data_IF_592487520788
#
_entry.id   IF_592487520788
#
_cell.length_a   1.000
_cell.length_b   1.000
_cell.length_c   1.000
_cell.angle_alpha   90.00
_cell.angle_beta   90.00
_cell.angle_gamma   90.00
#
_symmetry.space_group_name_H-M   'P 1'
#
loop_
_entity.id
_entity.type
_entity.pdbx_description
1 polymer ?
#
# COMPACT_ATOMS: atom_id res chain seq x y z
N UNK A 1 10.41 26.26 -5.58
CA UNK A 1 10.92 25.61 -4.25
C UNK A 1 9.91 24.00 -3.61
N UNK A 2 10.50 22.63 -3.79
CA UNK A 2 9.69 21.84 -3.28
C UNK A 2 10.18 21.48 -2.07
N UNK A 3 8.86 21.56 -1.05
CA UNK A 3 9.27 21.46 0.29
C UNK A 3 9.39 20.07 0.06
N UNK A 4 10.51 19.36 0.25
CA UNK A 4 10.85 17.73 0.73
C UNK A 4 10.42 17.85 1.95
N UNK A 5 9.19 17.63 2.55
CA UNK A 5 8.42 17.55 3.77
C UNK A 5 8.83 15.72 4.35
N UNK A 6 9.83 15.08 3.56
CA UNK A 6 10.45 13.84 4.25
C UNK A 6 11.81 14.11 5.22
N UNK A 7 12.56 14.95 5.39
CA UNK A 7 13.49 15.39 6.28
C UNK A 7 12.91 15.89 7.34
N UNK A 8 11.85 16.55 7.92
CA UNK A 8 11.14 16.76 9.37
C UNK A 8 10.29 15.67 10.13
N UNK A 9 9.88 14.78 9.56
CA UNK A 9 9.16 13.78 9.98
C UNK A 9 9.98 13.09 11.09
N UNK A 10 9.97 13.93 12.18
CA UNK A 10 10.20 13.46 13.40
C UNK A 10 9.52 12.66 14.08
N UNK A 11 9.45 10.89 13.74
CA UNK A 11 8.53 9.98 14.25
C UNK A 11 7.46 10.32 14.31
N UNK A 12 7.17 11.17 12.92
CA UNK A 12 5.51 10.93 12.63
C UNK A 12 4.99 9.54 12.73
N UNK A 13 3.65 9.47 13.25
CA UNK A 13 2.96 8.13 13.16
C UNK A 13 2.57 7.39 11.67
N UNK A 14 4.10 6.47 11.53
CA UNK A 14 4.05 5.74 10.22
C UNK A 14 3.26 5.00 10.11
N UNK A 15 2.84 5.33 8.88
CA UNK A 15 1.52 4.90 7.82
C UNK A 15 1.67 3.28 7.71
N UNK A 16 1.61 2.40 8.03
CA UNK A 16 1.18 0.89 7.86
C UNK A 16 -0.16 0.62 7.59
N UNK A 17 0.02 0.05 6.21
CA UNK A 17 -1.46 -0.16 5.45
C UNK A 17 -2.04 -1.51 6.26
N UNK A 18 -3.08 -1.72 6.68
CA UNK A 18 -3.94 -2.91 7.20
C UNK A 18 -4.21 -3.65 5.95
N UNK A 19 -4.07 -4.76 6.25
CA UNK A 19 -4.69 -6.02 4.74
C UNK A 19 -5.66 -7.00 5.61
N UNK A 20 -6.57 -7.41 4.66
CA UNK A 20 -7.30 -8.54 4.62
C UNK A 20 -6.24 -9.57 3.71
N UNK A 21 -6.48 -10.82 4.31
CA UNK A 21 -5.92 -11.59 3.65
C UNK A 21 -7.10 -12.95 3.04
N UNK A 22 -7.29 -13.55 1.99
CA UNK A 22 -8.45 -14.57 1.41
C UNK A 22 -7.56 -15.82 1.01
N UNK A 23 -7.89 -17.03 1.63
CA UNK A 23 -8.01 -18.11 0.50
C UNK A 23 -8.78 -18.37 -0.58
N UNK A 24 -8.54 -18.30 -1.92
CA UNK A 24 -9.52 -19.07 -3.08
C UNK A 24 -9.40 -20.15 -3.54
N UNK A 25 -9.92 -20.76 -4.28
CA UNK A 25 -9.87 -22.19 -4.40
C UNK A 25 -8.29 -21.92 -5.62
N UNK A 26 -8.37 -21.14 -6.39
CA UNK A 26 -6.87 -21.00 -7.42
C UNK A 26 -5.52 -19.97 -7.33
N UNK A 27 -6.12 -19.75 -5.80
CA UNK A 27 -4.54 -19.30 -4.88
C UNK A 27 -5.17 -18.39 -3.77
N UNK A 28 -4.87 -16.69 -3.80
CA UNK A 28 -4.88 -15.97 -2.81
C UNK A 28 -5.78 -13.96 -3.49
N UNK A 29 -6.13 -13.80 -2.13
CA UNK A 29 -7.04 -12.01 -2.37
C UNK A 29 -6.41 -11.56 -1.27
N UNK A 30 -5.67 -10.58 -1.58
CA UNK A 30 -5.07 -9.28 -0.51
C UNK A 30 -5.48 -8.72 -1.27
N UNK A 31 -6.20 -7.42 0.31
CA UNK A 31 -6.77 -5.77 -0.16
C UNK A 31 -6.30 -5.30 1.14
N UNK A 32 -5.83 -4.63 0.22
CA UNK A 32 -5.10 -3.04 1.20
C UNK A 32 -5.76 -1.84 1.46
N UNK A 33 -5.74 -1.36 2.57
CA UNK A 33 -6.68 -0.06 2.67
C UNK A 33 -5.30 0.99 2.34
N UNK A 34 -5.58 1.75 1.63
CA UNK A 34 -5.14 2.71 0.52
C UNK A 34 -5.49 4.29 0.67
N UNK A 35 -6.36 4.30 1.08
CA UNK A 35 -7.43 5.38 1.01
C UNK A 35 -6.50 6.41 1.02
N UNK A 36 -6.40 7.67 -0.12
CA UNK A 36 -5.58 8.72 0.04
C UNK A 36 -4.42 8.40 -0.79
N UNK A 37 -3.92 7.53 -1.32
CA UNK A 37 -3.05 7.20 -2.21
C UNK A 37 -3.53 7.04 -3.53
N UNK A 38 -2.38 7.33 -4.34
CA UNK A 38 -2.77 7.54 -6.04
C UNK A 38 -2.53 6.50 -6.19
N UNK A 39 -2.90 5.08 -7.37
CA UNK A 39 -2.35 4.23 -7.68
C UNK A 39 -1.31 4.09 -8.66
N UNK A 40 -0.74 5.30 -9.31
CA UNK A 40 0.42 5.50 -9.80
C UNK A 40 1.85 5.69 -9.19
N UNK A 41 1.53 5.76 -7.47
CA UNK A 41 2.39 6.27 -6.17
C UNK A 41 2.93 4.49 -6.11
N UNK A 42 1.45 3.23 -6.00
CA UNK A 42 1.85 1.86 -5.98
C UNK A 42 2.39 1.24 -6.36
N UNK A 43 3.13 0.16 -6.49
CA UNK A 43 4.67 -0.69 -6.60
C UNK A 43 3.97 -1.76 -5.66
N UNK A 44 3.75 -2.87 -6.46
CA UNK A 44 3.35 -4.31 -6.08
C UNK A 44 3.97 -5.20 -6.63
N UNK A 45 5.06 -6.23 -5.75
CA UNK A 45 5.76 -6.68 -6.27
C UNK A 45 6.08 -8.42 -5.47
N UNK A 46 6.15 -9.53 -6.28
CA UNK A 46 5.99 -10.53 -5.99
C UNK A 46 7.24 -11.42 -5.67
N UNK A 47 7.50 -12.20 -4.54
CA UNK A 47 9.20 -12.90 -5.12
C UNK A 47 9.07 -13.99 -3.99
N UNK A 48 8.57 -15.12 -4.85
CA UNK A 48 8.35 -16.52 -4.27
C UNK A 48 7.15 -16.27 -3.67
N UNK A 49 7.10 -16.70 -2.17
CA UNK A 49 6.17 -16.77 -1.66
C UNK A 49 6.06 -15.16 -0.68
N UNK A 50 6.35 -14.36 -1.52
CA UNK A 50 6.33 -12.62 -0.75
C UNK A 50 5.84 -11.83 -1.52
N UNK A 51 4.47 -11.31 -0.76
CA UNK A 51 4.28 -10.18 -1.63
C UNK A 51 4.55 -8.52 -0.82
N UNK A 52 5.16 -7.97 -1.55
CA UNK A 52 5.54 -6.81 -1.42
C UNK A 52 4.90 -5.43 -2.04
N UNK A 53 4.27 -4.55 -1.04
CA UNK A 53 3.77 -3.50 -1.39
C UNK A 53 4.21 -2.18 -1.29
N UNK A 54 4.98 -1.60 -2.00
CA UNK A 54 5.47 -0.34 -1.55
C UNK A 54 4.52 0.85 -2.10
N UNK A 55 4.91 2.30 -1.29
CA UNK A 55 4.11 3.62 -1.93
C UNK A 55 4.26 4.80 -0.98
N UNK A 56 3.57 5.43 -1.06
CA UNK A 56 3.11 6.85 -0.51
C UNK A 56 1.58 7.45 -0.59
N UNK A 57 1.97 8.18 0.89
CA UNK A 57 0.31 8.76 1.43
C UNK A 57 1.30 10.34 1.44
N UNK A 58 0.28 11.27 0.27
CA UNK A 58 1.15 12.60 0.50
C UNK A 58 -0.55 13.16 0.94
N UNK A 59 -0.15 14.04 1.72
CA UNK A 59 -1.39 15.27 1.80
C UNK A 59 -1.06 16.15 0.56
N UNK A 60 -1.93 16.10 -0.35
CA UNK A 60 -2.78 17.04 -1.79
C UNK A 60 -3.08 18.13 -1.54
N UNK A 61 -3.88 17.80 -0.29
CA UNK A 61 -4.83 19.28 -0.03
C UNK A 61 -4.52 20.21 0.58
N UNK A 62 -3.52 20.33 1.82
CA UNK A 62 -3.23 21.12 2.24
C UNK A 62 -2.03 22.60 0.88
N UNK A 63 -2.93 23.79 1.47
CA UNK A 63 -2.15 25.04 0.68
C UNK A 63 -1.54 25.65 1.57
N UNK A 64 -1.03 27.07 0.94
CA UNK A 64 -0.25 28.00 1.89
C UNK A 64 -1.65 28.72 2.70
N UNK A 65 -1.41 28.77 3.68
CA UNK A 65 -2.44 29.59 5.12
C UNK A 65 -3.19 29.13 5.83
N UNK A 66 -3.08 27.50 5.57
CA UNK A 66 -3.95 26.54 6.09
C UNK A 66 -3.22 26.47 7.27
N UNK A 67 -3.96 26.39 8.80
CA UNK A 67 -3.45 26.18 10.01
C UNK A 67 -4.45 25.04 10.39
N UNK A 68 -3.14 23.80 11.05
CA UNK A 68 -3.90 22.66 11.54
C UNK A 68 -4.17 22.80 13.12
N UNK A 69 -5.50 22.23 13.39
CA UNK A 69 -5.79 22.42 14.64
C UNK A 69 -5.20 21.19 15.26
N UNK A 70 -5.99 19.82 14.33
CA UNK A 70 -5.71 18.51 15.06
C UNK A 70 -5.00 17.88 13.35
N UNK A 71 -3.73 16.92 13.79
CA UNK A 71 -3.55 15.73 12.46
C UNK A 71 -3.60 14.10 13.13
N UNK A 72 -4.33 13.62 12.80
CA UNK A 72 -4.21 12.15 12.96
C UNK A 72 -4.31 11.17 11.57
N UNK A 73 -4.03 11.41 10.71
CA UNK A 73 -3.83 10.89 9.48
C UNK A 73 -2.31 10.93 8.81
N UNK A 74 -2.04 9.57 9.07
CA UNK A 74 -0.19 9.46 8.86
C UNK A 74 -0.04 9.70 6.95
N UNK A 75 0.82 10.91 7.09
CA UNK A 75 1.52 10.73 5.67
C UNK A 75 3.47 10.71 5.76
N UNK A 76 3.07 9.15 4.67
CA UNK A 76 4.56 8.72 4.69
C UNK A 76 4.64 8.21 3.41
N UNK A 77 6.11 7.33 3.51
CA UNK A 77 6.22 6.06 2.41
C UNK A 77 6.14 4.76 3.32
N UNK A 78 5.60 4.00 2.95
CA UNK A 78 5.27 2.77 3.39
C UNK A 78 5.58 1.52 2.53
N UNK A 79 6.17 0.55 3.11
CA UNK A 79 6.49 -0.87 3.07
C UNK A 79 5.60 -1.78 3.54
N UNK A 80 4.72 -2.96 2.89
CA UNK A 80 3.41 -3.89 3.63
C UNK A 80 4.32 -5.10 3.02
N UNK A 81 4.88 -5.71 3.45
CA UNK A 81 5.27 -7.12 3.33
C UNK A 81 4.53 -8.35 4.06
N UNK A 82 4.01 -9.32 3.34
CA UNK A 82 3.37 -10.46 3.20
C UNK A 82 3.76 -11.69 2.91
N UNK A 83 3.80 -12.55 3.64
CA UNK A 83 4.08 -14.08 3.28
C UNK A 83 2.94 -14.51 3.14
N UNK A 84 3.00 -15.34 2.23
CA UNK A 84 1.54 -16.05 1.70
C UNK A 84 2.01 -17.62 1.53
N UNK A 85 1.48 -18.86 1.91
CA UNK A 85 1.81 -20.05 1.67
C UNK A 85 1.32 -20.70 0.55
N UNK A 86 2.08 -20.40 -0.18
CA UNK A 86 2.39 -20.76 -1.95
C UNK A 86 3.69 -21.04 -2.07
N UNK A 87 3.92 -21.87 -3.48
CA UNK A 87 4.81 -21.88 -3.89
C UNK A 87 4.77 -21.29 -5.60
N UNK A 88 5.15 -19.82 -5.44
CA UNK A 88 4.59 -18.91 -6.51
C UNK A 88 5.95 -19.07 -7.61
N UNK A 89 6.41 -19.82 -7.65
CA UNK A 89 7.66 -19.94 -9.00
C UNK A 89 7.14 -19.45 -10.61
N UNK A 90 5.50 -19.52 -10.69
CA UNK A 90 4.43 -19.30 -11.57
C UNK A 90 3.32 -18.47 -11.19
N UNK A 91 3.35 -18.35 -10.26
CA UNK A 91 1.87 -17.24 -9.77
C UNK A 91 2.30 -16.21 -10.87
N UNK A 92 0.37 -16.14 -11.25
CA UNK A 92 0.48 -14.58 -11.79
C UNK A 92 -0.07 -13.45 -10.70
N UNK A 93 0.23 -12.59 -10.91
CA UNK A 93 -0.21 -10.90 -10.05
C UNK A 93 -1.37 -10.13 -11.03
N UNK A 94 -2.77 -10.12 -10.40
CA UNK A 94 -3.16 -8.63 -10.91
C UNK A 94 -3.62 -7.75 -9.86
N UNK A 95 -4.12 -6.64 -10.56
CA UNK A 95 -4.35 -5.50 -9.44
C UNK A 95 -5.38 -4.71 -10.02
N UNK A 96 -6.02 -4.44 -9.00
CA UNK A 96 -7.64 -3.40 -9.54
C UNK A 96 -7.31 -2.46 -7.98
N UNK A 97 -7.77 -1.05 -8.40
CA UNK A 97 -7.41 0.19 -7.60
C UNK A 97 -9.40 0.52 -7.18
N UNK A 98 -9.85 0.47 -5.86
CA UNK A 98 -11.12 0.96 -6.40
C UNK A 98 -11.59 1.14 -4.81
N UNK A 99 -11.95 2.72 -4.45
CA UNK A 99 -12.28 3.21 -3.78
C UNK A 99 -11.39 3.44 -2.14
N UNK A 100 -9.66 3.48 -2.72
CA UNK A 100 -8.88 3.56 -1.89
C UNK A 100 -8.44 2.27 -1.35
N UNK A 101 -8.94 1.43 -1.86
CA UNK A 101 -8.69 -0.59 -1.42
C UNK A 101 -7.71 -1.03 -2.76
N UNK A 102 -6.73 -1.40 -2.70
CA UNK A 102 -5.69 -2.14 -3.45
C UNK A 102 -5.93 -3.88 -3.47
N UNK A 103 -6.84 -4.31 -4.02
CA UNK A 103 -7.17 -5.70 -4.43
C UNK A 103 -6.08 -6.32 -5.60
N UNK A 104 -4.80 -7.14 -4.80
CA UNK A 104 -4.20 -7.93 -5.32
C UNK A 104 -4.46 -9.41 -5.58
N UNK A 105 -5.05 -9.94 -6.45
CA UNK A 105 -5.35 -11.34 -7.17
C UNK A 105 -4.02 -11.86 -7.38
N UNK A 106 -3.98 -13.39 -6.46
CA UNK A 106 -2.72 -14.21 -6.96
C UNK A 106 -2.80 -15.50 -7.46
N UNK A 107 -3.13 -15.38 -8.75
CA UNK A 107 -3.08 -17.08 -9.32
C UNK A 107 -1.83 -18.26 -8.77
N UNK A 108 -1.82 -19.09 -8.54
CA UNK A 108 -1.15 -20.24 -8.28
C UNK A 108 -0.89 -21.23 -9.21
N UNK A 109 -2.02 -21.38 -10.02
CA UNK A 109 -2.03 -22.51 -11.00
C UNK A 109 -1.55 -23.96 -10.38
N UNK A 110 -2.69 -23.88 -8.82
CA UNK A 110 -3.14 -25.21 -8.59
C UNK A 110 -4.43 -25.68 -8.93
#
# INVERSE_FOLDING_TARGET
>A
MKYDAFEEIGRGLEFVPRADVYRTPGGWVVKFDLAGVKPQDIQVEMHGSVLRVVGVRRDSFIERGFRHHSMEISYSRFERTLRLPCTAETASVTTEYLDGLLIVTIDTGE
#
